data_IF_907455704908
#
_entry.id   IF_907455704908
#
_cell.length_a   1.000
_cell.length_b   1.000
_cell.length_c   1.000
_cell.angle_alpha   90.00
_cell.angle_beta   90.00
_cell.angle_gamma   90.00
#
_symmetry.space_group_name_H-M   'P 1'
#
loop_
_entity.id
_entity.type
_entity.pdbx_description
1 polymer ?
#
# COMPACT_ATOMS: atom_id res chain seq x y z
N UNK A 1 -37.99 6.34 -21.74
CA UNK A 1 -37.27 5.94 -20.57
C UNK A 1 -36.03 6.74 -20.62
N UNK A 2 -35.57 7.00 -18.80
CA UNK A 2 -34.19 7.81 -19.21
C UNK A 2 -33.21 6.68 -18.77
N UNK A 3 -32.31 6.83 -19.32
CA UNK A 3 -31.49 6.20 -19.14
C UNK A 3 -30.29 6.32 -18.16
N UNK A 4 -29.28 5.46 -18.06
CA UNK A 4 -28.56 6.07 -16.61
C UNK A 4 -27.08 6.61 -17.44
N UNK A 5 -26.61 7.99 -16.70
CA UNK A 5 -25.70 8.74 -17.36
C UNK A 5 -23.68 7.61 -17.57
N UNK A 6 -23.90 6.98 -16.86
CA UNK A 6 -22.36 5.90 -17.00
C UNK A 6 -22.79 4.57 -17.84
N UNK A 7 -23.95 3.44 -17.55
CA UNK A 7 -23.35 2.58 -18.11
C UNK A 7 -25.05 2.26 -18.94
N UNK A 8 -25.73 3.83 -19.61
CA UNK A 8 -26.91 3.48 -20.37
C UNK A 8 -27.76 2.74 -20.33
N UNK A 9 -28.22 2.27 -18.82
CA UNK A 9 -29.30 1.01 -18.01
C UNK A 9 -30.49 1.90 -18.37
N UNK A 10 -31.63 1.34 -18.44
CA UNK A 10 -33.06 1.81 -18.50
C UNK A 10 -33.08 2.44 -16.76
N UNK A 11 -33.70 3.32 -16.36
CA UNK A 11 -33.42 4.06 -15.49
C UNK A 11 -34.79 3.42 -14.78
N UNK A 12 -34.86 3.21 -13.78
CA UNK A 12 -36.26 1.75 -12.82
C UNK A 12 -36.63 3.77 -11.61
N UNK A 13 -37.46 3.23 -10.34
CA UNK A 13 -37.99 3.66 -9.97
C UNK A 13 -36.73 4.64 -8.84
N UNK A 14 -35.20 3.53 -7.98
CA UNK A 14 -35.12 4.31 -7.62
C UNK A 14 -33.31 4.76 -8.59
N UNK A 15 -33.14 5.83 -8.94
CA UNK A 15 -32.33 6.90 -9.37
C UNK A 15 -32.18 8.41 -8.70
N UNK A 16 -30.47 8.21 -9.01
CA UNK A 16 -29.61 9.73 -8.06
C UNK A 16 -29.93 10.25 -9.21
N UNK A 17 -29.53 11.47 -8.88
CA UNK A 17 -29.42 12.91 -9.42
C UNK A 17 -28.52 13.45 -9.73
N UNK A 18 -27.44 13.87 -10.50
CA UNK A 18 -26.14 14.32 -10.38
C UNK A 18 -26.79 16.07 -11.05
N UNK A 19 -25.61 16.66 -11.84
CA UNK A 19 -25.57 17.91 -12.60
C UNK A 19 -26.03 17.96 -13.58
N UNK A 20 -25.61 16.56 -14.19
CA UNK A 20 -25.79 16.22 -15.76
C UNK A 20 -26.73 15.40 -15.97
N UNK A 21 -27.74 14.93 -14.99
CA UNK A 21 -28.72 14.39 -15.51
C UNK A 21 -28.85 12.82 -14.16
N UNK A 22 -29.22 11.78 -14.64
CA UNK A 22 -29.19 10.26 -13.61
C UNK A 22 -28.60 9.39 -13.53
N UNK A 23 -28.24 8.72 -12.53
CA UNK A 23 -27.67 7.60 -12.27
C UNK A 23 -28.12 6.51 -12.03
N UNK A 24 -27.70 5.38 -12.12
CA UNK A 24 -28.98 4.01 -11.97
C UNK A 24 -27.73 3.90 -10.28
N UNK A 25 -28.45 3.15 -9.68
CA UNK A 25 -28.16 2.78 -7.91
C UNK A 25 -26.57 2.19 -7.81
N UNK A 26 -26.44 1.21 -8.95
CA UNK A 26 -24.94 0.09 -9.23
C UNK A 26 -23.90 1.66 -9.66
N UNK A 27 -23.83 2.26 -10.59
CA UNK A 27 -23.17 3.65 -10.86
C UNK A 27 -23.34 4.96 -9.92
N UNK A 28 -24.08 4.64 -8.78
CA UNK A 28 -23.88 5.61 -7.86
C UNK A 28 -23.33 5.21 -7.22
N UNK A 29 -23.51 3.92 -6.19
CA UNK A 29 -22.87 3.37 -5.86
C UNK A 29 -21.58 3.34 -5.85
N UNK A 30 -20.81 3.07 -6.89
CA UNK A 30 -19.58 3.44 -7.02
C UNK A 30 -18.72 5.05 -7.46
N UNK A 31 -19.91 5.68 -7.97
CA UNK A 31 -19.36 7.38 -8.04
C UNK A 31 -19.82 7.94 -6.92
N UNK A 32 -20.44 7.71 -6.08
CA UNK A 32 -20.63 8.12 -4.03
C UNK A 32 -19.33 7.57 -3.62
N UNK A 33 -18.84 6.43 -3.71
CA UNK A 33 -17.44 5.84 -3.31
C UNK A 33 -18.41 4.63 -2.19
N UNK A 34 -19.22 3.63 -2.32
CA UNK A 34 -19.97 3.29 -1.54
C UNK A 34 -21.27 4.00 -0.28
N UNK A 35 -22.08 5.16 -1.15
CA UNK A 35 -22.84 5.28 -0.64
C UNK A 35 -22.20 6.90 0.54
N UNK A 36 -21.20 7.05 0.48
CA UNK A 36 -20.60 7.91 1.62
C UNK A 36 -20.66 9.32 1.22
N UNK A 37 -20.58 9.32 0.26
CA UNK A 37 -20.57 11.24 -0.24
C UNK A 37 -22.17 11.38 -1.35
N UNK A 38 -22.56 12.69 -1.60
CA UNK A 38 -23.61 13.03 -2.10
C UNK A 38 -23.31 13.35 -3.45
N UNK A 39 -23.70 13.04 -4.81
CA UNK A 39 -23.09 13.49 -5.88
C UNK A 39 -23.71 14.55 -6.93
N UNK A 40 -25.27 14.97 -6.08
CA UNK A 40 -26.25 15.96 -6.66
C UNK A 40 -25.83 17.22 -7.21
N UNK A 41 -24.83 17.70 -6.79
CA UNK A 41 -24.13 18.95 -7.30
C UNK A 41 -22.75 18.80 -8.60
N UNK A 42 -22.10 17.11 -8.44
CA UNK A 42 -20.80 16.93 -9.15
C UNK A 42 -21.58 16.77 -10.62
N UNK A 43 -20.34 16.92 -11.11
CA UNK A 43 -20.44 17.36 -12.73
C UNK A 43 -19.92 15.59 -13.54
N UNK A 44 -20.51 15.51 -14.79
CA UNK A 44 -20.33 14.06 -15.30
C UNK A 44 -18.66 13.57 -15.99
N UNK A 45 -17.86 14.67 -16.05
CA UNK A 45 -16.50 14.95 -16.05
C UNK A 45 -15.80 14.14 -14.84
N UNK A 46 -16.33 15.18 -13.97
CA UNK A 46 -15.79 15.00 -12.33
C UNK A 46 -15.94 13.27 -11.65
N UNK A 47 -17.80 12.64 -12.02
CA UNK A 47 -17.84 11.50 -11.62
C UNK A 47 -17.42 10.68 -12.77
N UNK A 48 -16.94 10.60 -13.97
CA UNK A 48 -16.38 10.03 -15.03
C UNK A 48 -14.92 9.53 -14.40
N UNK A 49 -14.41 10.49 -13.77
CA UNK A 49 -13.13 10.00 -13.12
C UNK A 49 -13.15 9.14 -11.63
N UNK A 50 -13.82 9.36 -10.61
CA UNK A 50 -14.33 8.21 -10.45
C UNK A 50 -14.83 7.42 -10.73
N UNK A 51 -16.07 7.09 -11.30
CA UNK A 51 -16.24 5.95 -11.95
C UNK A 51 -15.51 4.85 -12.77
N UNK A 52 -14.74 5.55 -13.97
CA UNK A 52 -13.26 4.58 -14.55
C UNK A 52 -12.28 4.10 -13.44
N UNK A 53 -12.35 5.29 -12.13
CA UNK A 53 -11.32 4.84 -11.21
C UNK A 53 -11.47 3.46 -10.53
N UNK A 54 -12.96 2.92 -10.19
CA UNK A 54 -13.69 2.17 -9.53
C UNK A 54 -14.72 1.41 -10.10
N UNK A 55 -15.02 1.45 -11.09
CA UNK A 55 -16.11 0.78 -12.19
C UNK A 55 -15.22 -0.76 -12.46
N UNK A 56 -13.99 -0.65 -12.82
CA UNK A 56 -13.27 -1.87 -12.77
C UNK A 56 -13.53 -2.46 -11.46
N UNK A 57 -14.30 -3.62 -11.45
CA UNK A 57 -14.26 -3.99 -9.67
C UNK A 57 -12.52 -4.44 -9.76
N UNK A 58 -12.30 -4.14 -8.61
CA UNK A 58 -11.06 -4.83 -7.93
C UNK A 58 -11.65 -6.41 -7.86
N UNK A 59 -11.26 -7.27 -9.19
CA UNK A 59 -10.92 -8.25 -8.61
C UNK A 59 -10.47 -8.82 -7.11
N UNK A 60 -11.46 -9.26 -6.49
CA UNK A 60 -10.66 -9.74 -4.83
C UNK A 60 -9.75 -10.90 -5.50
N UNK A 61 -8.49 -10.57 -6.00
CA UNK A 61 -7.51 -11.32 -6.21
C UNK A 61 -6.93 -11.98 -4.73
N UNK A 62 -7.33 -13.19 -5.05
CA UNK A 62 -7.19 -14.41 -4.16
C UNK A 62 -5.47 -13.60 -3.99
N UNK A 63 -5.07 -12.98 -2.68
CA UNK A 63 -3.46 -12.92 -2.85
C UNK A 63 -2.44 -14.25 -2.46
N UNK A 64 -1.36 -14.86 -3.79
CA UNK A 64 -1.36 -16.25 -3.40
C UNK A 64 0.67 -15.66 -3.40
N UNK A 65 0.79 -16.25 -1.96
CA UNK A 65 1.68 -16.17 -1.89
C UNK A 65 2.85 -17.44 -2.40
N UNK A 66 3.62 -16.70 -3.21
CA UNK A 66 4.59 -17.14 -4.15
C UNK A 66 5.82 -17.20 -3.68
N UNK A 67 6.17 -15.77 -2.87
CA UNK A 67 7.48 -16.18 -1.85
C UNK A 67 7.25 -15.49 -0.82
N UNK A 68 8.46 -15.49 -0.20
CA UNK A 68 8.20 -14.74 1.13
C UNK A 68 9.70 -14.34 1.80
N UNK A 69 10.03 -13.33 2.14
CA UNK A 69 11.20 -12.85 3.05
C UNK A 69 10.71 -12.61 4.62
N UNK A 70 11.28 -13.85 4.76
CA UNK A 70 10.45 -14.28 6.93
C UNK A 70 9.32 -13.99 6.43
N UNK A 71 8.84 -13.57 7.80
CA UNK A 71 7.27 -13.26 7.85
C UNK A 71 7.12 -11.61 7.78
N UNK A 72 8.10 -10.83 7.05
CA UNK A 72 8.32 -9.86 6.93
C UNK A 72 7.50 -8.95 5.79
N UNK A 73 7.27 -9.53 4.96
CA UNK A 73 7.12 -9.49 3.57
C UNK A 73 6.90 -10.53 2.67
N UNK A 74 5.77 -10.76 2.52
CA UNK A 74 5.32 -11.54 1.39
C UNK A 74 4.95 -11.18 -0.24
N UNK A 75 5.05 -11.85 -1.18
CA UNK A 75 5.63 -11.66 -2.79
C UNK A 75 4.07 -12.58 -3.84
N UNK A 76 3.51 -12.20 -3.80
CA UNK A 76 2.56 -12.84 -5.25
C UNK A 76 2.94 -12.20 -6.65
N UNK A 77 3.87 -13.10 -6.97
CA UNK A 77 4.49 -12.26 -8.30
C UNK A 77 3.57 -12.86 -9.28
N UNK A 78 2.89 -13.80 -9.14
CA UNK A 78 1.66 -14.08 -10.20
C UNK A 78 0.82 -12.99 -10.48
N UNK A 79 -0.02 -12.35 -9.84
CA UNK A 79 -0.87 -11.16 -9.46
C UNK A 79 0.13 -9.88 -9.13
N UNK A 80 1.09 -9.83 -9.35
CA UNK A 80 2.37 -9.08 -8.97
C UNK A 80 1.75 -7.73 -8.13
N UNK A 81 1.40 -8.77 -6.88
CA UNK A 81 0.96 -7.61 -5.41
C UNK A 81 2.22 -8.29 -4.35
N UNK A 82 2.46 -6.95 -3.51
CA UNK A 82 3.37 -7.16 -2.15
C UNK A 82 2.18 -6.77 -1.31
N UNK A 83 2.47 -7.80 0.14
CA UNK A 83 1.87 -8.12 1.39
C UNK A 83 2.38 -7.87 2.12
N UNK A 84 2.11 -6.59 3.33
CA UNK A 84 3.31 -6.63 4.52
C UNK A 84 1.90 -7.39 5.28
N UNK A 85 2.17 -8.13 6.18
CA UNK A 85 1.55 -8.91 7.59
C UNK A 85 1.24 -7.93 8.29
N UNK A 86 1.95 -7.02 8.72
CA UNK A 86 2.46 -6.07 9.55
C UNK A 86 2.82 -6.83 11.42
N UNK A 87 3.45 -8.16 11.33
CA UNK A 87 3.65 -8.43 12.51
C UNK A 87 3.87 -7.49 13.59
N UNK A 88 3.35 -7.72 14.99
CA UNK A 88 3.64 -6.78 16.01
C UNK A 88 5.00 -6.47 16.49
N UNK A 89 5.90 -7.46 15.84
CA UNK A 89 7.60 -7.92 16.44
C UNK A 89 7.98 -6.55 16.20
N UNK A 90 7.49 -6.24 14.58
CA UNK A 90 7.64 -5.27 13.32
C UNK A 90 6.96 -4.39 12.97
N UNK A 91 5.74 -4.20 14.19
CA UNK A 91 5.44 -2.30 13.92
C UNK A 91 5.14 -2.22 14.94
N UNK A 92 5.19 -1.11 15.58
CA UNK A 92 5.12 -0.39 16.73
C UNK A 92 3.42 -0.42 17.13
N UNK A 93 2.65 -0.46 16.52
CA UNK A 93 1.23 -1.07 16.82
C UNK A 93 0.64 -1.96 15.42
N UNK A 94 -0.80 -2.82 16.17
CA UNK A 94 -1.28 -3.53 16.00
C UNK A 94 -2.11 -3.17 14.48
N UNK A 95 -1.07 -3.33 13.25
CA UNK A 95 -1.95 -2.98 12.03
C UNK A 95 -2.60 -4.43 11.35
N UNK A 96 -3.28 -3.72 10.65
CA UNK A 96 -4.38 -4.95 9.38
C UNK A 96 -3.10 -5.59 8.22
N UNK A 97 -2.62 -6.84 7.93
CA UNK A 97 -2.27 -7.05 6.43
C UNK A 97 -2.78 -5.92 5.63
N UNK A 98 -1.52 -5.41 4.93
CA UNK A 98 -1.70 -4.32 3.69
C UNK A 98 -1.24 -5.27 1.96
N UNK A 99 -2.07 -4.85 1.75
CA UNK A 99 -2.12 -5.59 0.12
C UNK A 99 -1.46 -4.30 -0.58
N UNK A 100 -0.64 -4.34 -1.57
CA UNK A 100 -0.37 -3.40 -2.40
C UNK A 100 0.14 -3.76 -4.08
N UNK A 101 0.01 -3.08 -5.06
CA UNK A 101 0.41 -3.61 -6.26
C UNK A 101 1.70 -3.16 -6.46
N UNK A 102 2.92 -3.99 -6.98
CA UNK A 102 4.06 -3.91 -6.89
C UNK A 102 4.04 -2.67 -8.35
N UNK A 103 3.95 -2.04 -8.86
CA UNK A 103 3.45 -1.04 -9.59
C UNK A 103 2.67 0.21 -9.00
N UNK A 104 2.59 0.19 -7.92
CA UNK A 104 2.07 1.48 -6.88
C UNK A 104 3.56 1.32 -6.35
N UNK A 105 4.47 0.71 -5.73
CA UNK A 105 5.53 1.46 -5.01
C UNK A 105 6.65 1.68 -5.98
N UNK A 106 6.85 3.38 -5.44
CA UNK A 106 7.39 4.34 -5.96
C UNK A 106 8.86 3.87 -5.32
N UNK A 107 9.18 3.33 -4.18
CA UNK A 107 10.43 3.77 -3.53
C UNK A 107 10.57 2.54 -2.27
N UNK A 108 11.75 2.04 -2.24
CA UNK A 108 12.11 1.65 -1.26
C UNK A 108 13.80 1.51 -0.13
N UNK A 109 13.70 2.08 0.62
CA UNK A 109 15.02 2.74 1.36
C UNK A 109 15.21 1.89 2.64
N UNK A 110 16.44 1.31 2.99
CA UNK A 110 17.29 1.22 4.47
C UNK A 110 17.38 2.49 5.20
N UNK A 111 16.22 2.51 6.11
CA UNK A 111 17.02 4.08 6.97
C UNK A 111 17.78 3.71 8.38
N UNK A 112 18.94 3.80 8.51
CA UNK A 112 19.89 3.66 9.74
C UNK A 112 20.19 4.60 10.49
N UNK A 113 19.62 4.66 12.39
CA UNK A 113 20.25 5.29 12.71
C UNK A 113 21.11 5.30 14.17
N UNK A 114 22.15 5.92 14.11
CA UNK A 114 23.16 5.63 14.82
C UNK A 114 23.64 6.63 16.00
N UNK A 115 23.79 6.11 17.12
CA UNK A 115 24.20 7.61 18.10
C UNK A 115 25.48 7.18 18.95
N UNK A 116 26.20 7.58 19.30
CA UNK A 116 27.17 7.62 20.30
C UNK A 116 27.11 7.48 21.63
N UNK A 117 27.63 5.98 21.81
CA UNK A 117 27.12 6.22 23.46
C UNK A 117 28.31 5.96 24.32
N UNK A 118 28.71 6.61 25.34
CA UNK A 118 30.40 6.68 26.27
C UNK A 118 29.53 5.53 27.48
N UNK A 119 29.69 4.38 27.58
CA UNK A 119 29.75 3.52 28.50
C UNK A 119 31.26 2.99 29.17
N UNK A 120 31.15 2.82 30.50
CA UNK A 120 32.29 2.61 31.13
C UNK A 120 33.49 2.51 30.43
N UNK A 121 33.79 4.07 30.10
CA UNK A 121 35.06 4.37 29.45
C UNK A 121 35.36 4.22 28.09
N UNK A 122 34.61 3.27 27.71
CA UNK A 122 34.41 2.89 26.10
C UNK A 122 33.02 3.40 25.32
N UNK A 123 33.69 3.85 24.13
CA UNK A 123 32.62 4.39 23.29
C UNK A 123 32.06 3.45 22.10
N UNK A 124 30.66 3.33 22.54
CA UNK A 124 30.05 2.46 21.69
C UNK A 124 28.76 3.05 20.81
N UNK A 125 29.18 2.64 19.57
CA UNK A 125 27.43 2.89 18.60
C UNK A 125 26.30 2.05 18.84
N UNK A 126 25.30 2.41 19.30
CA UNK A 126 24.05 2.07 19.20
C UNK A 126 22.96 2.73 17.99
N UNK A 127 22.30 1.59 17.08
CA UNK A 127 21.11 1.82 16.81
C UNK A 127 20.40 1.08 16.26
N UNK A 128 19.36 1.57 15.61
CA UNK A 128 18.19 1.29 14.78
C UNK A 128 18.12 0.90 13.67
N UNK A 129 16.98 0.08 13.24
CA UNK A 129 16.99 -0.62 11.27
C UNK A 129 15.87 -0.27 10.98
N UNK A 130 15.19 0.62 10.10
CA UNK A 130 14.03 0.69 9.74
C UNK A 130 14.10 0.23 8.13
N UNK A 131 12.74 -0.25 7.60
CA UNK A 131 12.67 -0.25 5.27
C UNK A 131 11.37 0.58 5.80
N UNK A 132 11.43 2.05 4.81
CA UNK A 132 10.65 2.55 4.47
C UNK A 132 10.19 2.22 2.99
N UNK A 133 9.24 2.05 2.92
CA UNK A 133 8.42 1.58 1.33
C UNK A 133 7.23 3.02 1.04
N UNK A 134 7.69 3.61 0.08
CA UNK A 134 6.86 4.90 -0.62
C UNK A 134 6.02 4.17 -1.43
N UNK A 135 4.73 4.43 -1.41
CA UNK A 135 4.19 3.91 -2.80
C UNK A 135 2.99 5.38 -2.82
N UNK A 136 2.76 5.22 -3.97
CA UNK A 136 1.73 6.16 -4.99
C UNK A 136 0.20 6.13 -4.44
N UNK A 137 -0.27 5.14 -3.76
CA UNK A 137 -1.74 5.47 -3.23
C UNK A 137 -1.60 6.33 -1.95
N UNK A 138 -2.92 7.44 -2.37
CA UNK A 138 -3.08 8.56 -1.08
C UNK A 138 -2.82 8.42 0.43
N UNK A 139 -3.86 6.81 0.65
CA UNK A 139 -4.19 6.47 1.70
C UNK A 139 -3.09 5.64 2.51
N UNK A 140 -1.99 5.49 1.97
CA UNK A 140 -0.62 4.45 1.88
C UNK A 140 0.48 4.61 1.52
N UNK A 141 0.78 6.09 1.57
CA UNK A 141 1.82 6.36 0.83
C UNK A 141 3.03 6.41 1.74
N UNK A 142 3.43 6.30 2.79
CA UNK A 142 4.63 5.38 3.46
C UNK A 142 4.39 4.07 4.56
N UNK A 143 5.18 3.14 4.29
CA UNK A 143 5.34 2.38 5.31
C UNK A 143 6.34 2.11 5.55
N UNK A 144 6.28 1.45 7.05
CA UNK A 144 7.73 1.38 7.80
C UNK A 144 7.53 -0.21 8.16
N UNK A 145 8.83 -1.00 7.93
CA UNK A 145 9.05 -2.26 8.53
C UNK A 145 10.78 -2.05 9.66
N UNK A 146 10.07 -2.10 10.59
CA UNK A 146 11.04 -1.66 12.04
C UNK A 146 11.69 -3.43 12.62
N UNK A 147 13.23 -3.41 11.77
CA UNK A 147 13.56 -4.91 12.32
C UNK A 147 14.27 -4.42 13.37
N UNK A 148 14.58 -3.11 13.66
CA UNK A 148 15.44 -3.54 14.96
C UNK A 148 15.02 -1.50 15.72
N UNK A 149 13.47 -1.95 16.35
CA UNK A 149 12.89 -0.62 17.23
C UNK A 149 13.60 -0.20 18.49
N UNK A 150 14.54 -0.57 19.17
CA UNK A 150 14.99 0.18 20.16
C UNK A 150 16.52 -0.46 20.02
N UNK A 151 17.68 0.83 19.81
CA UNK A 151 18.72 0.99 19.43
C UNK A 151 19.95 -0.16 20.13
N UNK A 152 20.35 -1.25 19.41
CA UNK A 152 21.65 -2.38 20.03
C UNK A 152 22.62 -1.86 19.50
N UNK A 153 23.78 -2.66 20.10
CA UNK A 153 25.09 -2.29 19.60
C UNK A 153 25.31 -2.20 18.21
N UNK A 154 26.08 -1.13 17.66
CA UNK A 154 26.31 -1.73 15.58
C UNK A 154 26.76 -2.89 15.58
N UNK A 155 27.80 -2.88 16.54
CA UNK A 155 28.85 -4.16 16.17
C UNK A 155 28.23 -5.74 16.69
N UNK A 156 27.13 -5.79 16.99
CA UNK A 156 26.70 -7.00 17.37
C UNK A 156 26.33 -7.78 16.59
N UNK A 157 25.84 -9.48 16.75
CA UNK A 157 25.76 -10.12 15.55
C UNK A 157 24.44 -10.14 15.18
N UNK A 158 23.05 -9.65 16.37
CA UNK A 158 22.04 -9.20 16.29
C UNK A 158 21.81 -8.21 15.26
N UNK A 159 22.66 -6.79 14.94
CA UNK A 159 22.49 -5.32 14.58
C UNK A 159 22.73 -5.98 12.77
N UNK A 160 23.87 -6.89 12.96
CA UNK A 160 24.54 -7.43 11.63
C UNK A 160 23.43 -8.24 10.43
N UNK A 161 23.10 -9.13 11.13
CA UNK A 161 21.89 -9.74 10.74
C UNK A 161 20.84 -8.75 10.18
N UNK A 162 20.12 -8.11 10.83
CA UNK A 162 18.96 -7.24 10.74
C UNK A 162 19.20 -6.56 9.18
N UNK A 163 20.89 -5.87 9.21
CA UNK A 163 21.67 -5.07 8.30
C UNK A 163 21.33 -5.50 6.56
N UNK A 164 21.98 -6.81 7.18
CA UNK A 164 22.38 -8.06 5.96
C UNK A 164 20.14 -8.18 5.75
N UNK A 165 19.36 -8.47 6.28
CA UNK A 165 17.91 -8.37 5.86
C UNK A 165 17.24 -7.09 4.93
N UNK A 166 17.54 -6.12 5.86
CA UNK A 166 16.95 -4.90 5.54
C UNK A 166 17.39 -4.88 3.88
N UNK A 167 18.29 -5.06 3.50
CA UNK A 167 19.39 -4.79 2.25
C UNK A 167 18.72 -5.90 1.24
N UNK A 168 18.45 -7.29 2.01
CA UNK A 168 17.68 -8.07 1.06
C UNK A 168 15.99 -7.70 1.07
N UNK A 169 15.59 -7.31 1.53
CA UNK A 169 14.25 -7.15 1.47
C UNK A 169 14.12 -5.78 0.69
N UNK A 170 14.98 -4.68 0.89
CA UNK A 170 15.46 -3.61 -0.39
C UNK A 170 15.07 -4.08 -1.70
N UNK A 171 16.33 -4.91 -2.37
CA UNK A 171 16.85 -5.47 -3.01
C UNK A 171 15.67 -6.34 -3.67
N UNK A 172 15.22 -7.21 -3.35
CA UNK A 172 13.71 -7.63 -3.84
C UNK A 172 12.58 -6.71 -3.92
N UNK A 173 11.96 -6.15 -3.79
CA UNK A 173 11.49 -5.25 -4.02
C UNK A 173 11.31 -4.07 -4.83
N UNK A 174 12.95 -3.83 -4.93
CA UNK A 174 13.66 -2.67 -6.28
C UNK A 174 13.33 -3.85 -7.39
N UNK A 175 13.75 -5.27 -7.33
CA UNK A 175 14.04 -5.66 -8.43
C UNK A 175 12.25 -5.83 -8.74
N UNK A 176 11.42 -6.09 -8.25
CA UNK A 176 9.70 -6.31 -8.67
C UNK A 176 9.46 -4.93 -9.38
N UNK A 177 9.96 -3.76 -8.62
CA UNK A 177 9.52 -2.49 -9.14
C UNK A 177 10.31 -2.54 -10.55
N UNK A 178 11.71 -2.99 -10.98
CA UNK A 178 12.09 -2.56 -12.56
C UNK A 178 11.23 -3.56 -13.22
N UNK A 179 11.30 -4.57 -12.99
CA UNK A 179 10.18 -5.81 -13.69
C UNK A 179 8.79 -5.31 -14.37
N UNK A 180 8.15 -4.74 -13.79
CA UNK A 180 6.80 -4.05 -14.00
C UNK A 180 7.69 -2.36 -14.78
N UNK A 181 8.54 -1.92 -14.92
CA UNK A 181 8.66 -0.72 -15.99
C UNK A 181 9.48 -1.57 -17.18
N UNK A 182 9.57 -3.20 -17.33
CA UNK A 182 10.03 -3.38 -18.59
C UNK A 182 9.10 -4.44 -19.59
N UNK A 183 7.56 -3.99 -18.79
CA UNK A 183 6.68 -4.91 -20.45
C UNK A 183 5.62 -3.51 -20.56
#
# INVERSE_FOLDING_TARGET
>A
MKKCLFCAAPLKLMKFKCKDGYICKNCYEIVSLNFSQTVKNKGKEELKQIYEKHSFPQKETEFEITRTINQLVLFDDKNALLCLPNHLKYCKEKLKPEIFSFSSINNCQVERKQTLVKEKKKEQFFGTIKIIIRTNQVEKSMKEIWLIPNPIQVNSLAYKTMDTLAEKIKQEIEQVQKGVVSC
#
